data_IF_272456496814
#
_entry.id   IF_272456496814
#
_cell.length_a   1.000
_cell.length_b   1.000
_cell.length_c   1.000
_cell.angle_alpha   90.00
_cell.angle_beta   90.00
_cell.angle_gamma   90.00
#
_symmetry.space_group_name_H-M   'P 1'
#
loop_
_entity.id
_entity.type
_entity.pdbx_description
1 polymer ?
#
# COMPACT_ATOMS: atom_id res chain seq x y z
N UNK A 1 -20.08 -24.41 -15.96
CA UNK A 1 -20.16 -23.26 -15.74
C UNK A 1 -17.96 -23.44 -15.54
N UNK A 2 -17.47 -22.80 -16.82
CA UNK A 2 -15.69 -22.84 -16.08
C UNK A 2 -15.42 -22.00 -15.20
N UNK A 3 -14.87 -22.16 -14.22
CA UNK A 3 -14.62 -21.20 -12.90
C UNK A 3 -13.79 -20.31 -13.45
N UNK A 4 -13.72 -18.68 -13.65
CA UNK A 4 -12.55 -18.30 -13.91
C UNK A 4 -11.36 -17.80 -12.68
N UNK A 5 -10.39 -18.26 -13.70
CA UNK A 5 -8.95 -18.58 -13.44
C UNK A 5 -8.10 -17.98 -12.28
N UNK A 6 -7.87 -17.68 -11.22
CA UNK A 6 -7.62 -17.13 -10.01
C UNK A 6 -5.88 -17.00 -10.14
N UNK A 7 -5.94 -15.70 -10.38
CA UNK A 7 -4.77 -14.99 -10.60
C UNK A 7 -4.16 -13.93 -9.13
N UNK A 8 -2.59 -14.63 -8.71
CA UNK A 8 -2.29 -13.72 -7.93
C UNK A 8 -1.58 -12.32 -8.81
N UNK A 9 -1.38 -11.44 -7.52
CA UNK A 9 -0.56 -10.14 -7.98
C UNK A 9 -0.15 -9.91 -6.85
N UNK A 10 0.95 -9.03 -6.60
CA UNK A 10 2.23 -8.54 -5.76
C UNK A 10 2.63 -6.89 -6.28
N UNK A 11 2.29 -6.44 -5.75
CA UNK A 11 2.55 -4.77 -6.52
C UNK A 11 1.66 -4.01 -7.37
N UNK A 12 2.01 -3.99 -8.34
CA UNK A 12 1.11 -2.90 -9.08
C UNK A 12 1.92 -3.83 -10.56
N UNK A 13 2.20 -5.07 -10.87
CA UNK A 13 2.48 -5.63 -12.11
C UNK A 13 2.31 -4.23 -13.50
N UNK A 14 2.35 -4.31 -14.70
CA UNK A 14 2.31 -3.21 -15.71
C UNK A 14 0.97 -3.46 -16.41
N UNK A 15 0.85 -2.56 -16.82
CA UNK A 15 -0.88 -2.23 -16.84
C UNK A 15 -0.92 -2.63 -18.35
N UNK A 16 0.01 -3.26 -18.65
CA UNK A 16 -0.61 -4.49 -20.24
C UNK A 16 -1.36 -6.00 -19.67
N UNK A 17 -0.21 -6.50 -18.23
CA UNK A 17 -0.59 -7.34 -18.13
C UNK A 17 -1.80 -7.37 -17.06
N UNK A 18 -1.69 -6.29 -16.38
CA UNK A 18 -3.60 -5.90 -16.15
C UNK A 18 -4.55 -6.26 -16.72
N UNK A 19 -4.53 -5.76 -18.05
CA UNK A 19 -4.69 -5.25 -19.28
C UNK A 19 -5.62 -7.03 -19.50
N UNK A 20 -4.25 -7.56 -19.85
CA UNK A 20 -4.70 -9.28 -20.62
C UNK A 20 -5.56 -9.89 -19.83
N UNK A 21 -4.91 -9.91 -18.07
CA UNK A 21 -5.73 -10.71 -17.28
C UNK A 21 -7.47 -10.09 -17.31
N UNK A 22 -7.71 -8.65 -17.24
CA UNK A 22 -9.02 -8.06 -17.37
C UNK A 22 -9.91 -8.47 -18.54
N UNK A 23 -8.88 -8.65 -19.70
CA UNK A 23 -9.64 -9.21 -21.11
C UNK A 23 -10.05 -10.49 -21.18
N UNK A 24 -9.35 -11.17 -20.37
CA UNK A 24 -9.49 -12.84 -19.73
C UNK A 24 -10.30 -12.83 -18.69
N UNK A 25 -11.27 -11.95 -18.43
CA UNK A 25 -11.88 -12.26 -16.86
C UNK A 25 -11.14 -12.93 -15.70
N UNK A 26 -10.06 -13.12 -15.39
CA UNK A 26 -9.41 -13.49 -14.75
C UNK A 26 -10.04 -12.86 -13.19
N UNK A 27 -9.95 -13.78 -11.97
CA UNK A 27 -10.04 -14.00 -10.95
C UNK A 27 -8.87 -13.02 -10.64
N UNK A 28 -8.43 -11.91 -10.44
CA UNK A 28 -7.61 -10.96 -9.74
C UNK A 28 -7.16 -10.99 -8.46
N UNK A 29 -6.54 -11.36 -7.76
CA UNK A 29 -5.95 -11.86 -6.07
C UNK A 29 -4.73 -10.82 -6.00
N UNK A 30 -5.03 -9.69 -5.30
CA UNK A 30 -4.09 -8.81 -4.82
C UNK A 30 -3.49 -9.75 -3.33
N UNK A 31 -2.22 -10.12 -3.22
CA UNK A 31 -1.80 -11.18 -2.46
C UNK A 31 -0.78 -10.34 -1.40
N UNK A 32 -0.90 -8.78 -1.73
CA UNK A 32 0.13 -7.91 -0.67
C UNK A 32 -1.30 -7.59 0.27
N UNK A 33 -1.83 -7.92 0.19
CA UNK A 33 -3.66 -7.82 1.07
C UNK A 33 -3.44 -9.48 1.75
N UNK A 34 -3.99 -9.38 3.43
CA UNK A 34 -4.58 -10.20 3.57
C UNK A 34 -5.60 -11.38 3.52
N UNK A 35 -5.54 -12.06 2.76
CA UNK A 35 -6.65 -12.43 1.84
C UNK A 35 -7.33 -13.78 2.92
N UNK A 36 -6.76 -14.10 4.00
CA UNK A 36 -6.92 -15.64 4.59
C UNK A 36 -6.50 -15.14 6.20
N UNK A 37 -7.46 -15.12 7.24
CA UNK A 37 -7.15 -15.30 8.64
C UNK A 37 -6.61 -16.20 9.01
N UNK A 38 -4.83 -15.92 8.84
CA UNK A 38 -3.80 -16.96 9.34
C UNK A 38 -2.40 -16.37 10.32
N UNK A 39 -2.23 -16.82 11.01
CA UNK A 39 -1.26 -16.49 11.68
C UNK A 39 0.09 -16.13 10.61
N UNK A 40 0.82 -14.93 10.94
CA UNK A 40 1.74 -14.40 10.30
C UNK A 40 2.69 -15.24 10.58
N UNK A 41 3.60 -15.97 11.72
CA UNK A 41 4.70 -17.01 11.75
C UNK A 41 4.11 -18.12 10.91
N UNK A 42 3.73 -18.80 10.33
CA UNK A 42 3.36 -19.86 9.34
C UNK A 42 4.21 -19.80 8.36
N UNK A 43 5.05 -18.11 7.83
CA UNK A 43 6.01 -17.81 6.98
C UNK A 43 7.52 -18.07 7.62
N UNK A 44 7.57 -18.41 8.75
CA UNK A 44 8.93 -18.39 9.41
C UNK A 44 9.77 -19.23 8.96
N UNK A 45 9.05 -20.89 8.15
CA UNK A 45 9.81 -21.74 7.43
C UNK A 45 10.19 -21.51 5.84
N UNK A 46 9.95 -20.17 5.64
CA UNK A 46 10.98 -19.59 4.24
C UNK A 46 11.07 -18.31 4.52
N UNK A 47 11.11 -17.88 4.91
CA UNK A 47 11.45 -16.43 5.28
C UNK A 47 11.63 -15.66 6.82
N UNK A 48 12.36 -14.95 7.43
CA UNK A 48 13.06 -14.54 8.52
C UNK A 48 11.45 -13.74 8.95
N UNK A 49 11.67 -13.96 10.16
CA UNK A 49 10.80 -13.04 11.46
C UNK A 49 10.85 -11.62 11.03
N UNK A 50 11.87 -11.35 10.92
CA UNK A 50 12.41 -10.07 11.01
C UNK A 50 12.65 -9.19 9.09
N UNK A 51 11.09 -9.35 8.63
CA UNK A 51 11.01 -9.31 6.97
C UNK A 51 9.66 -8.66 6.61
N UNK A 52 9.47 -8.18 5.85
CA UNK A 52 8.57 -6.97 5.05
C UNK A 52 7.34 -7.51 5.81
N UNK A 53 6.23 -7.81 6.69
CA UNK A 53 5.25 -8.85 6.56
C UNK A 53 4.28 -8.33 5.45
N UNK A 54 4.22 -7.36 4.93
CA UNK A 54 3.64 -7.42 3.42
C UNK A 54 4.20 -8.58 2.70
N UNK A 55 5.32 -8.63 2.34
CA UNK A 55 5.77 -10.01 1.95
C UNK A 55 5.79 -11.77 2.53
N UNK A 56 5.46 -11.25 3.78
CA UNK A 56 5.14 -12.33 4.75
C UNK A 56 3.68 -12.62 3.83
N UNK A 57 2.94 -11.91 4.01
CA UNK A 57 1.64 -11.66 4.11
C UNK A 57 1.58 -12.64 2.17
N UNK A 58 1.87 -12.31 1.59
CA UNK A 58 2.40 -13.01 -0.28
C UNK A 58 2.36 -14.27 -0.10
N UNK A 59 3.44 -14.77 0.68
CA UNK A 59 3.79 -15.72 0.87
C UNK A 59 2.84 -16.57 1.63
N UNK A 60 1.91 -16.37 2.42
CA UNK A 60 0.94 -16.92 2.95
C UNK A 60 -0.22 -16.89 2.28
N UNK A 61 -0.76 -16.42 1.47
CA UNK A 61 -1.75 -15.79 0.64
C UNK A 61 -0.89 -16.90 -0.46
N UNK A 62 0.17 -16.76 -1.33
CA UNK A 62 0.31 -18.06 -2.26
C UNK A 62 0.56 -19.43 -2.26
N UNK A 63 0.59 -19.63 -0.68
CA UNK A 63 1.21 -20.94 -0.48
C UNK A 63 -0.24 -21.52 -0.15
N UNK A 64 -1.83 -20.86 0.57
CA UNK A 64 -3.33 -21.17 0.78
C UNK A 64 -3.82 -21.43 0.17
N UNK A 65 -4.33 -19.93 -1.34
CA UNK A 65 -4.94 -19.70 -2.18
C UNK A 65 -4.52 -20.62 -3.12
N UNK A 66 -5.51 -21.54 -3.88
CA UNK A 66 -6.19 -22.14 -5.01
C UNK A 66 -5.15 -21.44 -6.50
N UNK A 67 -4.16 -20.82 -6.95
CA UNK A 67 -3.98 -20.27 -7.92
C UNK A 67 -3.60 -20.76 -8.97
N UNK A 68 -3.36 -20.44 -9.99
CA UNK A 68 -3.24 -20.68 -11.60
C UNK A 68 -1.80 -19.94 -11.72
N UNK A 69 -1.24 -19.32 -11.77
CA UNK A 69 0.03 -18.15 -11.73
C UNK A 69 0.01 -16.83 -10.59
N UNK A 70 1.11 -16.63 -10.51
CA UNK A 70 1.34 -15.54 -9.95
C UNK A 70 2.12 -14.40 -10.64
N UNK A 71 1.72 -12.96 -10.69
CA UNK A 71 3.07 -12.21 -11.39
C UNK A 71 3.30 -11.26 -9.74
N UNK A 72 4.72 -10.96 -9.91
CA UNK A 72 5.12 -10.14 -8.98
C UNK A 72 5.77 -9.10 -9.82
N UNK A 73 5.49 -7.54 -8.85
CA UNK A 73 6.33 -6.76 -9.90
C UNK A 73 7.29 -6.24 -8.66
N UNK A 74 8.41 -6.40 -9.39
CA UNK A 74 9.69 -6.43 -8.85
C UNK A 74 10.69 -5.15 -8.79
N UNK A 75 11.54 -4.53 -8.00
CA UNK A 75 12.86 -3.53 -8.15
C UNK A 75 11.81 -2.14 -8.14
N UNK A 76 12.67 -1.12 -8.31
CA UNK A 76 11.80 0.44 -8.89
C UNK A 76 10.17 0.55 -7.98
N UNK A 77 9.52 -0.42 -8.83
CA UNK A 77 7.68 -0.32 -8.75
C UNK A 77 7.58 -1.35 -7.14
N UNK A 78 8.30 -1.92 -6.80
CA UNK A 78 7.92 -2.63 -5.30
C UNK A 78 9.70 -2.70 -4.37
N UNK A 79 10.00 -3.18 -4.68
CA UNK A 79 11.53 -3.47 -3.99
C UNK A 79 12.15 -4.86 -4.36
N UNK A 80 13.30 -4.66 -4.45
CA UNK A 80 14.44 -5.75 -4.29
C UNK A 80 13.71 -7.24 -3.40
N UNK A 81 13.11 -6.91 -2.30
CA UNK A 81 12.73 -8.12 -1.08
C UNK A 81 11.79 -8.74 -1.73
N UNK A 82 11.10 -8.15 -2.79
CA UNK A 82 10.13 -8.67 -3.92
C UNK A 82 10.26 -9.81 -4.13
N UNK A 83 11.69 -9.59 -5.50
CA UNK A 83 12.35 -10.50 -6.06
C UNK A 83 13.10 -11.34 -5.32
N UNK A 84 13.68 -11.36 -4.00
CA UNK A 84 13.64 -12.83 -3.47
C UNK A 84 12.56 -13.40 -3.10
N UNK A 85 11.99 -12.82 -2.54
CA UNK A 85 10.04 -13.32 -2.06
C UNK A 85 9.71 -14.26 -3.83
N UNK A 86 10.15 -13.59 -5.00
CA UNK A 86 9.45 -14.33 -6.13
C UNK A 86 10.31 -15.49 -6.62
N UNK A 87 11.39 -15.27 -6.43
CA UNK A 87 12.27 -16.53 -6.47
C UNK A 87 12.19 -17.71 -5.34
N UNK A 88 11.46 -17.49 -4.36
CA UNK A 88 11.50 -18.60 -3.06
C UNK A 88 10.01 -19.27 -3.87
N UNK A 89 8.91 -18.37 -3.67
CA UNK A 89 7.47 -18.77 -4.41
C UNK A 89 7.43 -19.99 -5.40
N UNK A 90 8.70 -19.37 -6.20
CA UNK A 90 9.42 -20.31 -7.93
C UNK A 90 9.64 -21.66 -7.37
N UNK A 91 10.49 -21.84 -6.23
CA UNK A 91 11.22 -23.15 -5.71
C UNK A 91 10.17 -24.03 -5.04
N UNK A 92 9.18 -23.12 -4.44
CA UNK A 92 8.57 -23.95 -3.88
C UNK A 92 6.85 -24.23 -4.23
N UNK A 93 6.75 -23.12 -5.12
CA UNK A 93 5.21 -23.50 -5.94
C UNK A 93 5.38 -24.40 -7.08
N UNK A 94 3.89 -25.43 -7.49
CA UNK A 94 4.35 -25.97 -8.97
C UNK A 94 3.48 -25.29 -10.05
N UNK A 95 2.94 -24.00 -9.63
CA UNK A 95 2.21 -23.04 -10.34
C UNK A 95 3.58 -21.99 -10.72
N UNK A 96 3.86 -21.35 -12.54
CA UNK A 96 4.10 -20.57 -12.60
C UNK A 96 4.37 -19.04 -11.68
N UNK A 97 5.80 -18.52 -11.37
CA UNK A 97 5.20 -17.29 -10.36
C UNK A 97 6.74 -16.76 -11.57
N UNK A 98 6.38 -15.32 -11.82
CA UNK A 98 6.40 -14.33 -12.95
C UNK A 98 7.07 -13.07 -12.60
N UNK A 99 8.24 -12.80 -12.14
CA UNK A 99 8.47 -12.19 -11.97
C UNK A 99 8.67 -10.46 -13.04
N UNK A 100 7.92 -9.63 -13.22
CA UNK A 100 7.71 -8.32 -13.67
C UNK A 100 8.35 -7.24 -13.06
N UNK A 101 8.11 -6.10 -14.11
CA UNK A 101 8.94 -5.02 -13.62
C UNK A 101 7.78 -4.02 -13.88
N UNK A 102 7.23 -3.18 -13.41
CA UNK A 102 6.68 -2.12 -13.81
C UNK A 102 7.29 -0.55 -13.76
N UNK A 103 7.55 -0.49 -15.39
CA UNK A 103 8.16 1.14 -15.99
C UNK A 103 7.21 1.82 -16.16
N UNK A 104 5.88 1.61 -16.29
CA UNK A 104 4.65 2.64 -16.89
C UNK A 104 5.02 3.66 -16.01
N UNK A 105 4.76 4.79 -17.28
CA UNK A 105 4.92 6.45 -17.51
C UNK A 105 3.35 7.23 -17.21
N UNK A 106 2.19 6.68 -17.84
CA UNK A 106 1.29 7.27 -18.66
C UNK A 106 0.34 7.05 -16.89
N UNK A 107 0.71 8.56 -16.50
CA UNK A 107 -0.45 8.79 -15.34
C UNK A 107 -1.88 8.72 -15.67
N UNK A 108 -2.75 7.77 -14.65
CA UNK A 108 -3.51 7.70 -14.43
C UNK A 108 -4.47 8.72 -13.56
N UNK A 109 -3.74 9.82 -12.96
CA UNK A 109 -4.09 10.24 -11.75
C UNK A 109 -4.21 10.19 -10.64
N UNK A 110 -4.74 10.65 -9.60
CA UNK A 110 -4.66 10.86 -8.50
C UNK A 110 -5.61 11.08 -7.28
N UNK A 111 -7.07 11.02 -8.36
CA UNK A 111 -8.15 11.46 -7.83
C UNK A 111 -8.87 11.54 -6.05
N UNK A 112 -8.87 9.88 -6.06
CA UNK A 112 -8.80 9.58 -4.36
C UNK A 112 -8.00 9.93 -3.56
N UNK A 113 -6.74 9.92 -3.84
CA UNK A 113 -5.50 10.48 -2.83
C UNK A 113 -6.24 12.13 -2.23
N UNK A 114 -6.77 12.81 -3.02
CA UNK A 114 -6.80 14.81 -3.21
C UNK A 114 -8.64 14.46 -2.49
N UNK A 115 -9.12 13.93 -2.54
CA UNK A 115 -10.72 13.48 -2.42
C UNK A 115 -10.88 13.70 -0.80
N UNK A 116 -12.15 14.11 -0.15
CA UNK A 116 -12.78 14.16 1.00
C UNK A 116 -13.38 13.04 1.35
N UNK A 117 -12.68 11.76 1.10
CA UNK A 117 -13.01 10.23 1.62
C UNK A 117 -12.86 9.61 2.73
N UNK A 118 -13.19 9.29 3.72
CA UNK A 118 -12.70 8.64 4.41
C UNK A 118 -11.22 7.82 4.50
N UNK A 119 -10.14 8.36 5.20
CA UNK A 119 -8.84 7.43 5.14
C UNK A 119 -8.60 6.10 4.64
N UNK A 120 -9.26 5.05 5.42
CA UNK A 120 -9.69 4.09 5.12
C UNK A 120 -10.27 3.53 3.82
N UNK A 121 -11.35 4.14 3.12
CA UNK A 121 -11.53 4.16 2.16
C UNK A 121 -10.93 4.39 1.01
N UNK A 122 -10.41 5.56 1.39
CA UNK A 122 -9.48 5.96 0.07
C UNK A 122 -8.52 4.79 -0.35
N UNK A 123 -7.80 4.29 1.08
CA UNK A 123 -7.01 3.01 1.26
C UNK A 123 -7.77 2.15 0.17
N UNK A 124 -8.78 1.85 0.88
CA UNK A 124 -9.36 0.43 0.24
C UNK A 124 -9.44 0.26 -1.54
N UNK A 125 -10.02 1.45 -1.84
CA UNK A 125 -10.39 2.23 -3.16
C UNK A 125 -9.36 2.11 -3.93
N UNK A 126 -7.68 2.65 -3.88
CA UNK A 126 -6.42 2.22 -3.98
C UNK A 126 -5.86 0.98 -4.39
N UNK A 127 -6.02 0.40 -3.26
CA UNK A 127 -5.97 -0.97 -3.00
C UNK A 127 -6.22 -2.01 -3.95
N UNK A 128 -7.61 -2.24 -3.90
CA UNK A 128 -8.85 -2.56 -4.96
C UNK A 128 -8.56 -2.05 -6.40
N UNK A 129 -7.99 -1.09 -6.77
CA UNK A 129 -8.07 -0.56 -7.75
C UNK A 129 -6.72 -0.83 -8.72
N UNK A 130 -5.64 -1.68 -7.75
CA UNK A 130 -4.69 -2.15 -8.68
C UNK A 130 -4.74 -3.41 -9.43
N UNK A 131 -6.11 -4.27 -9.23
CA UNK A 131 -6.37 -5.02 -10.29
C UNK A 131 -7.12 -4.45 -11.47
N UNK A 132 -7.29 -3.43 -11.31
CA UNK A 132 -8.20 -2.84 -12.44
C UNK A 132 -6.87 -1.81 -13.76
N UNK A 133 -6.87 -2.03 -15.26
CA UNK A 133 -6.65 -1.73 -15.95
C UNK A 133 -7.43 0.34 -16.48
N UNK A 134 -8.43 0.12 -15.99
CA UNK A 134 -8.79 0.97 -16.23
C UNK A 134 -8.75 2.68 -16.09
N UNK A 135 -9.07 3.53 -16.21
CA UNK A 135 -8.83 5.06 -15.35
C UNK A 135 -9.52 5.22 -14.26
N UNK A 136 -9.06 6.24 -13.64
CA UNK A 136 -10.39 6.44 -12.40
C UNK A 136 -11.59 7.32 -12.66
N UNK A 137 -12.30 7.65 -12.17
CA UNK A 137 -14.06 8.09 -12.33
C UNK A 137 -12.83 9.65 -11.61
N UNK A 138 -13.55 10.88 -12.17
CA UNK A 138 -12.99 11.98 -11.48
C UNK A 138 -13.80 11.69 -9.98
N UNK A 139 -13.13 12.41 -8.77
CA UNK A 139 -13.51 13.11 -7.86
C UNK A 139 -13.40 14.64 -7.46
N UNK A 140 -13.81 15.10 -6.92
CA UNK A 140 -13.81 16.48 -6.33
C UNK A 140 -12.75 16.48 -5.73
N UNK A 141 -11.99 17.36 -5.61
CA UNK A 141 -11.10 17.37 -4.85
C UNK A 141 -10.83 18.16 -3.12
N UNK A 142 -10.37 18.00 -2.78
CA UNK A 142 -10.38 19.31 -0.93
C UNK A 142 -9.10 19.80 -0.40
N UNK A 143 -9.31 20.69 0.08
CA UNK A 143 -7.95 21.48 0.61
C UNK A 143 -7.07 20.29 1.71
N UNK A 144 -6.31 19.79 1.93
CA UNK A 144 -5.95 19.54 3.10
C UNK A 144 -5.83 19.56 4.24
N UNK A 145 -5.86 19.58 5.42
CA UNK A 145 -5.82 19.56 6.97
C UNK A 145 -4.85 18.76 7.44
N UNK A 146 -4.38 17.06 6.72
CA UNK A 146 -3.88 16.78 6.97
C UNK A 146 -2.90 15.67 6.10
N UNK A 147 -1.50 15.36 5.80
CA UNK A 147 -0.83 14.20 5.24
C UNK A 147 -0.58 12.70 5.57
N UNK A 148 -1.07 11.94 4.83
CA UNK A 148 -0.38 10.62 5.13
C UNK A 148 0.65 10.19 4.14
N UNK A 149 1.70 10.40 4.25
CA UNK A 149 2.59 9.11 3.21
C UNK A 149 2.98 8.24 3.72
N UNK A 150 3.52 7.16 2.73
CA UNK A 150 3.53 6.16 3.16
C UNK A 150 3.19 4.68 1.92
N UNK A 151 3.37 3.26 2.29
CA UNK A 151 2.75 2.33 1.49
C UNK A 151 1.33 1.75 2.47
N UNK A 152 0.15 1.34 1.45
CA UNK A 152 -0.79 0.72 2.36
C UNK A 152 -0.47 0.36 3.30
N UNK A 153 -0.64 0.37 5.22
CA UNK A 153 -0.55 -0.32 5.72
C UNK A 153 -1.45 -1.94 5.99
N UNK A 154 -0.97 -3.06 6.45
CA UNK A 154 -1.13 -4.30 6.58
C UNK A 154 -2.58 -4.37 7.49
N UNK A 155 -2.43 -3.15 8.52
CA UNK A 155 -3.89 -3.21 9.14
C UNK A 155 -4.30 -1.32 9.52
N UNK A 156 -5.25 -1.41 8.53
CA UNK A 156 -5.63 -0.37 7.91
C UNK A 156 -6.39 0.62 9.11
N UNK A 157 -7.03 -0.24 10.17
CA UNK A 157 -6.90 0.75 11.89
C UNK A 157 -6.48 1.66 12.60
N UNK A 158 -4.86 1.82 12.48
CA UNK A 158 -3.55 3.14 12.11
C UNK A 158 -4.18 4.28 11.52
N UNK A 159 -5.38 4.23 10.57
CA UNK A 159 -5.60 5.24 9.67
C UNK A 159 -6.68 6.10 10.38
N UNK A 160 -7.64 5.25 11.61
CA UNK A 160 -8.84 5.97 11.65
C UNK A 160 -9.08 7.34 12.50
N UNK A 161 -7.46 7.64 13.09
CA UNK A 161 -7.33 8.86 13.82
C UNK A 161 -7.51 10.15 12.68
N UNK A 162 -7.31 10.05 11.70
CA UNK A 162 -7.14 11.13 10.56
C UNK A 162 -8.19 11.30 9.77
N UNK A 163 -8.61 12.83 9.65
CA UNK A 163 -9.75 13.55 9.29
C UNK A 163 -10.19 12.76 7.94
N UNK A 164 -11.19 12.82 7.24
CA UNK A 164 -11.32 12.98 5.78
C UNK A 164 -10.76 14.04 4.70
N UNK A 165 -10.22 14.63 4.95
CA UNK A 165 -9.55 15.69 4.22
C UNK A 165 -7.92 15.78 4.31
N UNK A 166 -8.15 14.09 4.81
CA UNK A 166 -6.35 14.07 4.92
C UNK A 166 -6.20 13.49 3.28
N UNK A 167 -4.96 14.43 3.03
CA UNK A 167 -4.13 13.69 1.69
C UNK A 167 -3.50 12.34 1.49
N UNK A 168 -3.17 11.83 0.62
CA UNK A 168 -2.40 10.33 0.71
C UNK A 168 -1.23 10.96 -0.26
N UNK A 169 0.01 10.32 0.46
CA UNK A 169 1.06 11.01 -0.73
C UNK A 169 2.11 9.60 -0.50
N UNK A 170 3.12 9.44 -0.87
CA UNK A 170 4.23 8.22 -0.78
C UNK A 170 3.70 7.29 -2.31
N UNK A 171 3.82 5.94 -1.70
CA UNK A 171 4.20 4.77 -2.96
C UNK A 171 2.45 4.80 -2.70
N UNK A 172 1.55 4.83 -2.12
CA UNK A 172 -0.04 4.66 -2.31
C UNK A 172 -0.41 5.34 -3.45
N UNK A 173 0.03 7.11 -3.49
CA UNK A 173 -0.06 7.52 -4.54
C UNK A 173 0.30 7.07 -5.95
N UNK A 174 1.66 6.85 -5.97
CA UNK A 174 2.08 5.78 -6.78
C UNK A 174 1.26 5.12 -7.47
N UNK A 175 0.48 4.58 -6.69
CA UNK A 175 -0.42 2.82 -6.80
C UNK A 175 -1.62 3.47 -7.75
N UNK A 176 -1.88 4.43 -6.84
CA UNK A 176 -3.52 5.24 -7.47
C UNK A 176 -2.92 5.10 -9.43
N UNK A 177 -2.04 6.19 -9.23
CA UNK A 177 -1.59 6.80 -10.49
C UNK A 177 -1.02 6.04 -11.55
N UNK A 178 -1.12 4.51 -11.41
CA UNK A 178 -0.27 3.39 -12.17
C UNK A 178 0.93 3.30 -12.68
N UNK A 179 1.70 4.28 -12.03
CA UNK A 179 3.34 4.52 -11.82
C UNK A 179 3.97 4.31 -10.79
N UNK A 180 4.14 3.15 -9.93
CA UNK A 180 4.43 2.42 -9.07
C UNK A 180 6.12 2.95 -9.03
N UNK A 181 6.84 2.99 -9.97
CA UNK A 181 8.41 3.45 -9.66
C UNK A 181 8.91 4.94 -10.12
N UNK A 182 7.59 5.67 -9.99
CA UNK A 182 7.50 7.41 -9.90
C UNK A 182 8.42 7.78 -8.67
N UNK A 183 9.65 8.24 -8.91
CA UNK A 183 10.13 8.29 -7.92
C UNK A 183 9.60 9.77 -7.01
N UNK A 184 10.09 10.70 -8.13
CA UNK A 184 9.43 11.77 -7.97
C UNK A 184 7.89 12.43 -6.83
N UNK A 185 7.07 11.46 -7.55
CA UNK A 185 5.66 11.44 -7.20
C UNK A 185 5.82 10.90 -5.64
N UNK A 186 6.67 10.08 -5.44
CA UNK A 186 6.44 9.09 -4.58
C UNK A 186 7.22 10.32 -3.64
N UNK A 187 8.10 11.21 -3.63
CA UNK A 187 8.86 11.64 -3.08
C UNK A 187 8.27 13.17 -2.39
N UNK A 188 7.49 13.33 -3.45
CA UNK A 188 6.88 14.95 -2.66
C UNK A 188 5.71 14.75 -1.66
N UNK A 189 5.87 15.77 -0.81
CA UNK A 189 4.67 15.85 0.16
C UNK A 189 4.14 17.50 0.24
N UNK A 190 3.05 17.87 0.60
CA UNK A 190 3.05 18.94 0.81
C UNK A 190 3.27 19.81 2.28
N UNK A 191 4.72 20.44 2.33
CA UNK A 191 5.25 20.94 3.58
C UNK A 191 4.07 22.19 4.29
N UNK A 192 3.35 22.29 3.47
CA UNK A 192 1.88 23.46 4.74
C UNK A 192 1.50 22.47 5.72
N UNK A 193 0.65 21.50 5.40
CA UNK A 193 0.30 20.44 6.75
C UNK A 193 0.61 19.54 7.57
N UNK A 194 0.55 19.44 8.40
CA UNK A 194 1.32 17.91 9.39
C UNK A 194 0.61 16.77 8.26
N UNK A 195 2.10 16.51 8.42
CA UNK A 195 2.30 15.24 7.57
C UNK A 195 2.75 13.78 8.54
N UNK A 196 1.73 12.57 8.63
CA UNK A 196 2.41 11.06 9.49
C UNK A 196 3.18 10.35 8.41
N UNK A 197 4.28 10.39 8.23
CA UNK A 197 5.60 9.34 7.16
C UNK A 197 5.20 7.86 8.20
N UNK A 198 4.54 6.89 7.55
CA UNK A 198 4.16 6.08 7.77
C UNK A 198 5.11 4.58 7.06
N UNK A 199 6.05 3.90 7.98
CA UNK A 199 6.22 2.46 6.83
C UNK A 199 5.88 1.33 7.43
N UNK A 200 5.97 0.56 6.80
CA UNK A 200 6.07 -1.03 7.66
C UNK A 200 7.34 -1.69 7.92
N UNK A 201 7.66 -1.70 8.87
CA UNK A 201 8.73 -2.51 9.52
C UNK A 201 9.12 -3.26 8.67
N UNK A 202 10.67 -3.26 8.08
CA UNK A 202 11.45 -4.30 7.55
C UNK A 202 10.94 -4.13 6.06
N UNK A 203 10.22 -3.08 5.77
CA UNK A 203 9.63 -2.47 4.14
C UNK A 203 11.10 -1.70 3.81
N UNK A 204 11.44 -1.49 2.29
CA UNK A 204 13.12 -0.67 1.94
C UNK A 204 12.34 0.59 1.85
N UNK A 205 11.10 1.15 1.79
CA UNK A 205 10.76 2.29 2.01
C UNK A 205 10.14 2.71 3.42
N UNK A 206 10.85 2.42 4.15
CA UNK A 206 11.52 3.21 5.16
C UNK A 206 12.50 4.19 5.24
N UNK A 207 13.58 3.68 4.66
CA UNK A 207 14.70 4.76 3.98
C UNK A 207 14.01 6.20 3.50
N UNK A 208 13.54 6.37 2.45
CA UNK A 208 12.77 7.04 1.68
C UNK A 208 11.49 7.94 3.09
N UNK A 209 10.54 7.12 3.79
CA UNK A 209 9.47 7.52 4.71
C UNK A 209 10.64 8.47 6.08
N UNK A 210 11.53 8.13 6.86
CA UNK A 210 12.65 8.36 7.51
C UNK A 210 13.17 9.96 6.96
N UNK A 211 13.83 9.85 5.72
CA UNK A 211 14.44 10.96 5.23
C UNK A 211 13.32 12.37 4.84
N UNK A 212 12.27 11.87 4.02
CA UNK A 212 11.09 12.93 3.67
C UNK A 212 10.78 13.76 5.27
N UNK A 213 10.34 12.77 6.41
CA UNK A 213 10.01 13.33 8.07
C UNK A 213 10.57 14.27 8.22
N UNK A 214 12.13 13.65 8.35
CA UNK A 214 13.24 14.58 9.16
C UNK A 214 13.80 15.34 8.05
N UNK A 215 12.90 16.27 6.99
CA UNK A 215 12.78 17.43 6.33
C UNK A 215 11.64 18.16 6.59
N UNK A 216 10.74 17.56 6.55
CA UNK A 216 9.55 17.87 6.73
C UNK A 216 8.98 18.81 7.94
N UNK A 217 8.26 20.32 8.01
CA UNK A 217 8.54 21.07 8.75
C UNK A 217 7.80 20.26 9.65
N UNK A 218 6.53 19.82 9.75
CA UNK A 218 5.74 19.44 10.68
C UNK A 218 5.04 17.81 10.40
N UNK A 219 6.31 16.92 11.19
CA UNK A 219 6.03 15.16 10.84
C UNK A 219 5.88 14.45 11.94
N UNK A 220 5.65 13.52 12.06
CA UNK A 220 5.63 12.24 12.86
C UNK A 220 5.98 11.20 11.71
N UNK A 221 7.21 10.37 12.21
CA UNK A 221 7.27 9.28 11.52
C UNK A 221 6.83 8.09 12.33
N UNK A 222 6.45 6.94 11.58
CA UNK A 222 5.50 5.92 12.37
C UNK A 222 6.36 4.73 11.63
N UNK A 223 6.82 3.96 12.35
CA UNK A 223 7.19 2.74 12.07
C UNK A 223 6.16 1.67 12.69
N UNK A 224 5.67 1.02 11.69
CA UNK A 224 4.78 -0.48 12.90
C UNK A 224 4.82 -1.81 11.88
N UNK A 225 5.20 -2.52 12.66
CA UNK A 225 5.38 -3.97 11.95
C UNK A 225 4.11 -4.67 11.72
N UNK A 226 3.48 -5.90 12.47
CA UNK A 226 2.33 -6.77 11.48
C UNK A 226 1.12 -5.90 12.10
N UNK A 227 0.90 -5.24 13.15
CA UNK A 227 -0.18 -5.11 14.22
C UNK A 227 -0.49 -3.49 14.20
N UNK A 228 -0.67 -2.38 14.40
CA UNK A 228 -0.81 -1.56 15.02
C UNK A 228 -1.15 -1.23 16.33
N UNK A 229 -0.44 -1.16 17.08
CA UNK A 229 -0.01 -1.05 18.39
C UNK A 229 -0.84 -0.06 19.13
N UNK A 230 -1.47 -0.18 20.24
CA UNK A 230 -2.23 1.24 20.92
C UNK A 230 -1.36 2.49 21.08
N UNK A 231 0.51 1.86 21.13
CA UNK A 231 1.13 3.21 20.74
C UNK A 231 1.66 3.79 19.79
N UNK A 232 1.29 3.54 18.85
CA UNK A 232 1.45 3.94 17.54
C UNK A 232 0.10 4.68 16.92
N UNK A 233 -0.75 4.05 17.38
CA UNK A 233 -2.31 5.18 17.31
C UNK A 233 -2.27 6.29 17.86
N UNK A 234 -1.94 6.21 19.85
CA UNK A 234 -2.07 7.09 20.69
C UNK A 234 -0.91 8.15 20.28
N UNK A 235 0.34 7.88 19.40
CA UNK A 235 1.85 8.77 18.86
C UNK A 235 0.74 9.95 17.72
N UNK A 236 -0.23 8.91 16.84
CA UNK A 236 -0.58 9.62 15.33
C UNK A 236 -1.84 10.37 16.25
N UNK A 237 -2.71 10.17 16.95
CA UNK A 237 -3.70 10.75 17.47
C UNK A 237 -3.07 12.29 18.01
N UNK A 238 -2.33 12.24 19.23
CA UNK A 238 -1.55 13.27 19.93
C UNK A 238 -0.99 14.16 19.10
N UNK A 239 -0.32 13.54 17.93
CA UNK A 239 0.43 14.75 17.08
C UNK A 239 -0.36 15.21 15.87
N UNK A 240 -1.67 14.98 15.75
CA UNK A 240 -2.79 15.50 14.58
C UNK A 240 -3.61 16.66 15.45
N UNK A 241 -3.57 16.35 17.05
CA UNK A 241 -3.84 17.23 18.08
C UNK A 241 -3.23 18.21 18.65
N UNK A 242 -1.89 17.88 18.52
CA UNK A 242 -1.00 19.22 19.11
C UNK A 242 -0.72 19.85 17.55
N UNK A 243 -0.94 19.43 16.44
CA UNK A 243 -0.66 20.46 14.94
C UNK A 243 -2.09 21.00 14.90
N UNK A 244 -3.36 21.09 15.18
CA UNK A 244 -4.56 22.09 15.36
C UNK A 244 -5.28 21.26 13.95
N UNK A 245 -5.12 19.84 13.93
CA UNK A 245 -5.65 19.01 12.59
C UNK A 245 -7.44 18.98 13.60
N UNK A 246 -7.06 17.72 14.51
CA UNK A 246 -8.51 18.09 15.48
C UNK A 246 -8.92 18.63 16.24
N UNK A 247 -9.62 19.49 15.84
CA UNK A 247 -9.92 21.30 16.33
C UNK A 247 -10.74 20.36 17.63
N UNK A 248 -10.94 21.31 18.66
CA UNK A 248 -11.45 21.19 19.98
C UNK A 248 -13.00 20.60 20.04
N UNK A 249 -13.65 19.38 19.72
CA UNK A 249 -14.25 18.89 19.55
C UNK A 249 -14.89 18.08 20.69
N UNK A 250 -14.95 18.41 21.91
CA UNK A 250 -15.23 17.58 22.64
C UNK A 250 -15.44 18.81 24.01
N UNK A 251 -16.10 20.03 24.18
CA UNK A 251 -16.06 20.67 25.14
C UNK A 251 -17.62 21.78 24.88
N UNK A 252 -18.82 20.58 24.97
CA UNK A 252 -19.64 20.85 25.08
C UNK A 252 -20.71 19.75 25.93
N UNK A 253 -20.74 20.53 27.13
CA UNK A 253 -21.65 19.62 28.30
C UNK A 253 -23.34 19.36 28.17
#
# INVERSE_FOLDING_TARGET
>A
MIMPQQIGIVGVPPLEIIRQLNAEQAAIIDLDEPQLVLPIDQSDQYLPRVYCAILRTVLLNALNLRLERIYVDVGPGKCDCALHVAAVLKDILSIPVIATRNTDTQSFGFPVCQSSLPLIEKMRRITKGVQSCQPWPQLPACPPTAGFWGVPPRDFSILAPFPDSTHIYGWTRCMENKTPADLELESYCNPAVPTVFFAQSFCAKTALAKHLAARHPKALWVDCDVSAGSSARAKIEAFLELSGVLGDGCAAG
#
